data_IF_604367104735
#
_entry.id   IF_604367104735
#
_cell.length_a   1.000
_cell.length_b   1.000
_cell.length_c   1.000
_cell.angle_alpha   90.00
_cell.angle_beta   90.00
_cell.angle_gamma   90.00
#
_symmetry.space_group_name_H-M   'P 1'
#
loop_
_entity.id
_entity.type
_entity.pdbx_description
1 polymer ?
#
# COMPACT_ATOMS: atom_id res chain seq x y z
N UNK A 1 -5.84 20.23 36.02
CA UNK A 1 -5.79 19.02 36.09
C UNK A 1 -6.27 18.56 34.21
N UNK A 2 -5.35 18.35 33.63
CA UNK A 2 -5.19 18.23 32.14
C UNK A 2 -6.07 16.56 31.83
N UNK A 3 -7.23 17.16 30.91
CA UNK A 3 -7.91 15.74 30.58
C UNK A 3 -6.81 15.18 29.68
N UNK A 4 -6.05 13.65 29.57
CA UNK A 4 -5.32 13.36 28.62
C UNK A 4 -6.09 13.33 27.14
N UNK A 5 -5.44 13.88 26.10
CA UNK A 5 -6.15 14.16 24.89
C UNK A 5 -5.93 12.41 24.53
N UNK A 6 -7.30 12.25 24.03
CA UNK A 6 -7.84 11.06 22.93
C UNK A 6 -6.99 11.34 21.88
N UNK A 7 -5.78 9.99 22.04
CA UNK A 7 -5.19 9.92 20.86
C UNK A 7 -5.66 10.20 19.46
N UNK A 8 -5.27 10.21 18.29
CA UNK A 8 -5.86 10.12 17.37
C UNK A 8 -6.56 8.44 16.72
N UNK A 9 -7.73 8.65 16.39
CA UNK A 9 -8.77 7.16 16.70
C UNK A 9 -8.58 7.12 14.96
N UNK A 10 -7.62 5.75 14.96
CA UNK A 10 -7.32 5.22 13.67
C UNK A 10 -8.44 4.46 13.27
N UNK A 11 -9.11 4.46 11.92
CA UNK A 11 -10.24 3.64 11.60
C UNK A 11 -9.60 2.39 10.90
N UNK A 12 -10.30 1.01 12.10
CA UNK A 12 -10.04 -0.31 11.42
C UNK A 12 -9.71 -0.25 9.94
N UNK A 13 -9.28 -1.53 9.38
CA UNK A 13 -9.13 -1.79 8.14
C UNK A 13 -10.69 -2.48 7.36
N UNK A 14 -11.13 -1.79 6.59
CA UNK A 14 -11.78 -1.82 5.53
C UNK A 14 -12.10 -2.95 4.63
N UNK A 15 -12.95 -4.38 5.31
CA UNK A 15 -12.79 -5.90 4.70
C UNK A 15 -13.99 -5.57 2.57
N UNK A 16 -12.62 -6.39 2.26
CA UNK A 16 -12.94 -6.01 0.86
C UNK A 16 -13.89 -7.15 0.36
N UNK A 17 -14.72 -7.85 1.93
CA UNK A 17 -15.61 -8.78 1.48
C UNK A 17 -16.47 -9.01 -0.24
N UNK A 18 -16.25 -9.67 -0.97
CA UNK A 18 -17.06 -10.06 -2.26
C UNK A 18 -16.41 -8.83 -3.55
N UNK A 19 -15.75 -8.43 -2.96
CA UNK A 19 -15.33 -7.33 -4.49
C UNK A 19 -14.34 -6.02 -3.75
N UNK A 20 -13.80 -5.41 -4.96
CA UNK A 20 -12.68 -4.06 -5.07
C UNK A 20 -13.70 -2.94 -4.99
N UNK A 21 -14.86 -3.09 -4.63
CA UNK A 21 -15.61 -1.73 -5.71
C UNK A 21 -15.22 -0.23 -4.21
N UNK A 22 -15.33 -0.60 -2.67
CA UNK A 22 -14.98 0.33 -2.10
C UNK A 22 -13.47 0.46 -1.98
N UNK A 23 -12.19 0.50 -2.72
CA UNK A 23 -10.60 0.26 -2.57
C UNK A 23 -11.21 1.12 -4.52
N UNK A 24 -11.65 0.45 -4.97
CA UNK A 24 -11.89 1.53 -6.50
C UNK A 24 -12.66 2.88 -5.98
N UNK A 25 -13.62 3.18 -5.23
CA UNK A 25 -14.29 4.42 -4.52
C UNK A 25 -12.85 5.22 -3.77
N UNK A 26 -12.73 4.57 -2.83
CA UNK A 26 -11.42 5.49 -2.45
C UNK A 26 -10.37 5.49 -3.01
N UNK A 27 -9.65 5.06 -4.29
CA UNK A 27 -8.89 5.09 -5.41
C UNK A 27 -9.57 6.98 -5.81
N UNK A 28 -10.01 6.64 -6.78
CA UNK A 28 -10.66 7.80 -7.73
C UNK A 28 -11.03 8.96 -6.50
N UNK A 29 -11.36 8.21 -4.98
CA UNK A 29 -11.55 10.22 -4.45
C UNK A 29 -10.57 10.25 -3.99
N UNK A 30 -9.15 10.00 -3.99
CA UNK A 30 -7.78 10.34 -3.94
C UNK A 30 -6.78 10.84 -4.66
N UNK A 31 -7.68 10.89 -6.11
CA UNK A 31 -7.20 10.94 -7.51
C UNK A 31 -6.67 12.18 -7.91
N UNK A 32 -6.64 13.44 -6.87
CA UNK A 32 -5.95 14.84 -6.79
C UNK A 32 -4.03 14.44 -6.37
N UNK A 33 -3.79 13.17 -5.66
CA UNK A 33 -2.59 12.94 -5.12
C UNK A 33 -2.21 12.23 -5.85
N UNK A 34 -0.70 11.88 -5.54
CA UNK A 34 0.07 10.95 -5.68
C UNK A 34 -0.53 9.58 -4.52
N UNK A 35 -0.76 8.07 -4.95
CA UNK A 35 -1.35 7.37 -4.10
C UNK A 35 0.04 5.95 -4.45
N UNK A 36 0.21 5.16 -3.10
CA UNK A 36 0.98 4.47 -2.76
C UNK A 36 0.10 3.02 -2.48
N UNK A 37 -0.18 2.06 -3.43
CA UNK A 37 -0.69 1.25 -2.81
C UNK A 37 0.15 -0.03 -2.37
N UNK A 38 0.03 -0.64 -1.20
CA UNK A 38 0.87 -1.53 -0.54
C UNK A 38 0.02 -3.08 -0.60
N UNK A 39 0.48 -3.72 -1.17
CA UNK A 39 0.21 -5.06 -0.89
C UNK A 39 0.89 -5.98 0.12
N UNK A 40 0.79 -6.72 1.47
CA UNK A 40 1.12 -6.90 2.59
C UNK A 40 0.29 -8.29 3.43
N UNK A 41 1.36 -8.81 3.56
CA UNK A 41 0.52 -10.11 4.65
C UNK A 41 1.00 -9.41 5.91
N UNK A 42 -0.17 -9.14 6.89
CA UNK A 42 -0.39 -8.51 8.11
C UNK A 42 0.69 -9.22 9.19
N UNK A 43 0.68 -10.41 9.55
CA UNK A 43 1.67 -11.14 9.95
C UNK A 43 3.49 -11.01 10.06
N UNK A 44 3.61 -10.43 8.68
CA UNK A 44 4.84 -10.70 8.57
C UNK A 44 5.99 -9.36 8.95
N UNK A 45 6.40 -9.99 9.88
CA UNK A 45 7.34 -8.47 10.63
C UNK A 45 8.34 -8.34 9.47
N UNK A 46 8.94 -9.16 8.87
CA UNK A 46 10.16 -8.10 7.29
C UNK A 46 8.81 -7.26 6.36
N UNK A 47 7.62 -7.34 6.15
CA UNK A 47 6.97 -6.69 5.44
C UNK A 47 6.79 -5.23 6.24
N UNK A 48 6.53 -5.70 7.48
CA UNK A 48 6.24 -4.80 8.55
C UNK A 48 7.26 -3.59 8.46
N UNK A 49 8.59 -3.65 8.86
CA UNK A 49 9.77 -3.22 9.19
C UNK A 49 9.99 -2.56 7.64
N UNK A 50 9.83 -3.12 6.05
CA UNK A 50 10.20 -2.44 5.17
C UNK A 50 9.59 -1.52 4.98
N UNK A 51 8.22 -1.45 5.31
CA UNK A 51 6.84 -0.56 5.46
C UNK A 51 7.37 0.50 6.05
N UNK A 52 7.77 0.67 6.90
CA UNK A 52 8.16 1.52 7.69
C UNK A 52 9.44 2.48 7.24
N UNK A 53 10.60 1.72 6.99
CA UNK A 53 11.94 2.09 6.45
C UNK A 53 11.38 2.99 4.95
N UNK A 54 10.36 2.17 4.51
CA UNK A 54 9.84 2.56 2.94
C UNK A 54 9.39 4.33 3.67
N UNK A 55 7.95 4.11 4.16
CA UNK A 55 7.56 5.52 4.47
C UNK A 55 8.56 6.41 5.27
N UNK A 56 9.75 6.06 6.20
CA UNK A 56 10.67 7.11 6.53
C UNK A 56 11.19 7.60 5.16
N UNK A 57 11.91 7.01 3.94
CA UNK A 57 12.48 7.59 3.25
C UNK A 57 11.70 8.34 2.31
N UNK A 58 10.20 7.72 2.27
CA UNK A 58 8.98 8.71 1.27
C UNK A 58 8.81 10.22 2.02
N UNK A 59 8.52 9.78 3.32
CA UNK A 59 8.92 11.54 4.46
C UNK A 59 9.88 12.28 4.39
N UNK A 60 10.89 11.38 4.15
CA UNK A 60 12.19 12.58 3.72
C UNK A 60 12.42 12.75 2.21
N UNK A 61 11.96 12.41 1.37
CA UNK A 61 12.30 12.78 -0.26
C UNK A 61 10.74 13.64 -0.40
N UNK A 62 9.51 13.37 -0.32
CA UNK A 62 7.96 13.71 -0.44
C UNK A 62 7.88 15.60 0.71
N UNK A 63 8.44 16.12 0.18
CA UNK A 63 8.76 17.72 1.15
C UNK A 63 7.31 18.12 0.24
N UNK A 64 6.69 17.91 -0.85
CA UNK A 64 6.36 19.04 -1.94
C UNK A 64 4.65 18.51 -2.17
N UNK A 65 4.29 17.25 -2.15
CA UNK A 65 3.12 17.09 -2.11
C UNK A 65 2.83 14.97 -1.48
N UNK A 66 1.68 15.41 -0.66
CA UNK A 66 1.42 14.68 0.21
C UNK A 66 1.02 13.33 -0.40
N UNK A 67 1.42 11.69 0.10
CA UNK A 67 0.55 11.10 -0.16
C UNK A 67 -0.16 10.67 0.21
N UNK A 68 -1.34 9.86 -0.43
CA UNK A 68 -2.24 8.68 -0.38
C UNK A 68 -1.66 7.45 0.20
N UNK A 69 -1.64 7.05 1.13
CA UNK A 69 -1.23 5.36 1.60
C UNK A 69 -2.91 4.33 1.02
N UNK A 70 -2.48 3.20 0.47
CA UNK A 70 -3.55 2.21 0.32
C UNK A 70 -3.01 0.73 0.70
N UNK A 71 -2.87 0.68 2.37
CA UNK A 71 -2.34 -0.51 2.98
C UNK A 71 -3.41 -1.43 2.51
N UNK A 72 -3.13 -2.86 1.68
CA UNK A 72 -4.23 -3.69 1.40
C UNK A 72 -2.98 -4.82 2.11
N UNK A 73 -3.75 -5.83 3.49
CA UNK A 73 -3.73 -6.62 4.14
C UNK A 73 -3.93 -8.44 3.23
N UNK A 74 -3.47 -8.96 2.99
CA UNK A 74 -3.51 -10.46 2.40
C UNK A 74 -2.82 -11.37 3.41
N UNK A 75 -4.33 -12.51 3.20
CA UNK A 75 -3.65 -13.58 4.14
C UNK A 75 -2.98 -14.43 3.08
N UNK A 76 -1.78 -14.28 3.54
CA UNK A 76 -0.72 -14.85 3.15
C UNK A 76 0.25 -15.86 3.65
N UNK A 77 -0.10 -15.69 5.08
CA UNK A 77 0.51 -16.39 6.20
C UNK A 77 -0.74 -17.31 6.50
N UNK A 78 0.03 -18.21 7.77
CA UNK A 78 -1.05 -18.97 8.29
C UNK A 78 -1.77 -18.66 9.57
N UNK A 79 -1.17 -17.22 10.18
CA UNK A 79 -1.60 -16.71 10.94
C UNK A 79 -2.30 -15.49 10.54
N UNK A 80 -2.29 -15.03 8.93
CA UNK A 80 -3.04 -14.03 8.31
C UNK A 80 -4.69 -14.19 8.75
N UNK A 81 -5.52 -12.94 9.19
CA UNK A 81 -6.92 -13.16 9.13
C UNK A 81 -7.26 -11.36 9.37
N UNK A 82 -8.69 -11.21 9.07
CA UNK A 82 -9.06 -10.17 9.44
C UNK A 82 -8.51 -9.37 11.15
N UNK A 83 -8.34 -10.34 12.19
CA UNK A 83 -7.32 -9.79 13.43
C UNK A 83 -6.29 -8.92 13.19
N UNK A 84 -5.63 -9.84 12.85
CA UNK A 84 -4.09 -9.49 12.71
C UNK A 84 -3.91 -8.35 11.67
N UNK A 85 -4.67 -8.14 10.76
CA UNK A 85 -4.61 -7.14 9.31
C UNK A 85 -5.01 -6.09 11.09
N UNK A 86 -6.79 -5.92 11.18
CA UNK A 86 -6.83 -4.90 11.98
C UNK A 86 -5.84 -4.25 13.40
N UNK A 87 -4.99 -5.11 13.90
CA UNK A 87 -3.74 -5.18 14.48
C UNK A 87 -2.69 -4.68 13.80
N UNK A 88 -2.46 -4.81 12.49
CA UNK A 88 -1.00 -4.09 11.64
C UNK A 88 -1.84 -2.81 11.57
N UNK A 89 -2.79 -2.31 11.36
CA UNK A 89 -3.13 -1.25 10.94
C UNK A 89 -2.99 0.03 12.35
N UNK A 90 -3.66 -0.83 13.03
CA UNK A 90 -3.10 -0.10 14.38
C UNK A 90 -1.73 0.42 14.93
N UNK A 91 -0.98 -0.81 14.68
CA UNK A 91 0.08 -0.79 14.89
C UNK A 91 1.04 0.27 14.20
N UNK A 92 0.65 -0.09 13.04
CA UNK A 92 1.29 1.24 12.18
C UNK A 92 0.61 2.84 12.65
N UNK A 93 -0.52 2.75 12.08
CA UNK A 93 -0.69 4.45 12.98
C UNK A 93 -0.83 5.29 11.98
N UNK A 94 -0.48 5.33 10.57
CA UNK A 94 -0.30 6.34 9.64
C UNK A 94 -1.03 7.28 9.07
N UNK A 95 -0.98 8.47 9.50
CA UNK A 95 -1.50 9.83 8.65
C UNK A 95 -1.97 9.47 7.20
N UNK A 96 -2.64 9.86 6.34
CA UNK A 96 -3.40 9.77 5.59
C UNK A 96 -2.63 8.46 4.51
N UNK A 97 -3.67 7.18 5.49
CA UNK A 97 -3.47 6.37 5.06
C UNK A 97 -4.48 5.38 5.21
N UNK A 98 -4.89 4.78 4.33
CA UNK A 98 -6.06 3.89 4.05
C UNK A 98 -6.07 2.58 4.16
N UNK A 99 -6.59 1.74 5.17
CA UNK A 99 -6.14 0.53 5.38
C UNK A 99 -7.24 -0.64 4.71
N UNK A 100 -7.20 -1.65 4.35
CA UNK A 100 -8.16 -2.57 3.50
C UNK A 100 -7.77 -3.96 4.16
N UNK A 101 -8.59 -4.62 4.07
CA UNK A 101 -8.44 -6.26 4.37
C UNK A 101 -9.09 -7.27 3.14
N UNK A 102 -7.91 -7.88 2.17
CA UNK A 102 -8.44 -8.70 0.85
C UNK A 102 -7.88 -10.28 1.89
N UNK A 103 -8.66 -11.00 2.74
CA UNK A 103 -8.60 -12.80 2.85
C UNK A 103 -8.87 -13.34 1.77
N UNK A 104 -9.28 -12.59 0.81
CA UNK A 104 -9.42 -13.69 -0.67
C UNK A 104 -8.41 -13.58 -1.77
N UNK A 105 -7.61 -12.31 -1.62
CA UNK A 105 -6.41 -12.05 -2.73
C UNK A 105 -7.19 -11.00 -3.98
N UNK A 106 -8.15 -11.39 -4.04
CA UNK A 106 -9.49 -10.49 -4.87
C UNK A 106 -8.53 -9.01 -5.40
N UNK A 107 -8.48 -8.29 -4.60
CA UNK A 107 -7.85 -6.71 -4.74
C UNK A 107 -5.88 -7.65 -5.37
N UNK A 108 -5.54 -8.03 -4.89
CA UNK A 108 -3.87 -8.17 -5.57
C UNK A 108 -4.69 -9.03 -6.60
N UNK A 109 -5.12 -10.00 -7.01
CA UNK A 109 -5.27 -10.58 -8.31
C UNK A 109 -5.87 -9.36 -9.82
N UNK A 110 -6.50 -7.90 -9.01
CA UNK A 110 -7.26 -7.40 -9.37
C UNK A 110 -6.15 -6.15 -9.87
N UNK A 111 -4.85 -5.96 -9.34
CA UNK A 111 -3.81 -5.28 -9.12
C UNK A 111 -2.56 -5.77 -9.85
N UNK A 112 -2.78 -7.04 -9.83
CA UNK A 112 -2.16 -7.79 -10.70
C UNK A 112 -2.16 -7.96 -12.42
N UNK A 113 -3.61 -7.83 -12.74
CA UNK A 113 -3.55 -7.78 -14.06
C UNK A 113 -3.22 -6.69 -15.02
N UNK A 114 -1.86 -6.80 -15.90
CA UNK A 114 -1.86 -6.03 -16.44
C UNK A 114 0.04 -5.43 -16.04
N UNK A 115 0.46 -5.92 -15.21
CA UNK A 115 1.60 -6.21 -14.37
C UNK A 115 2.41 -7.61 -14.82
N UNK A 116 3.59 -7.85 -14.79
CA UNK A 116 4.37 -9.22 -14.75
C UNK A 116 4.14 -9.87 -13.67
N UNK A 117 3.21 -9.65 -12.78
CA UNK A 117 3.75 -10.54 -11.15
C UNK A 117 2.51 -10.95 -11.40
N UNK A 118 1.68 -11.95 -11.87
CA UNK A 118 0.56 -12.57 -11.97
C UNK A 118 1.69 -13.78 -11.10
N UNK A 119 1.18 -13.89 -9.57
CA UNK A 119 1.59 -15.02 -8.55
C UNK A 119 2.39 -14.23 -7.45
N UNK A 120 3.21 -13.21 -7.29
CA UNK A 120 3.71 -12.77 -7.04
C UNK A 120 3.67 -11.15 -6.31
N UNK A 121 2.19 -10.99 -6.67
CA UNK A 121 2.30 -9.55 -5.79
C UNK A 121 1.65 -9.65 -4.50
N UNK A 122 2.09 -10.27 -3.55
CA UNK A 122 2.26 -10.63 -2.21
C UNK A 122 3.87 -9.85 -2.11
N UNK A 123 3.34 -8.76 -1.34
CA UNK A 123 4.46 -7.91 -0.45
C UNK A 123 5.04 -6.99 -1.75
N UNK A 124 4.22 -6.04 -2.26
CA UNK A 124 4.54 -5.05 -3.38
C UNK A 124 4.27 -3.92 -2.85
N UNK A 125 4.66 -2.69 -3.71
CA UNK A 125 4.64 -1.67 -3.26
C UNK A 125 4.75 -0.74 -4.72
N UNK A 126 3.03 -0.30 -5.07
CA UNK A 126 2.76 0.38 -6.41
C UNK A 126 2.57 1.57 -6.33
N UNK A 127 3.70 2.48 -7.57
CA UNK A 127 3.01 3.66 -7.21
C UNK A 127 1.96 4.16 -8.92
N UNK A 128 1.24 4.91 -8.39
CA UNK A 128 0.19 5.98 -9.20
C UNK A 128 0.48 7.14 -9.32
N UNK A 129 0.56 7.99 -10.02
CA UNK A 129 0.63 9.65 -10.15
C UNK A 129 -0.83 10.27 -9.59
N UNK A 130 -0.88 11.03 -9.68
CA UNK A 130 -2.32 11.74 -9.56
C UNK A 130 -2.65 12.13 -10.95
N UNK A 131 -4.25 11.98 -11.09
CA UNK A 131 -5.38 12.43 -12.46
C UNK A 131 -5.25 10.87 -13.01
N UNK A 132 -4.53 9.93 -12.02
CA UNK A 132 -5.46 8.62 -12.65
C UNK A 132 -6.69 7.84 -12.16
N UNK A 133 -7.27 7.25 -12.95
CA UNK A 133 -8.90 6.68 -12.09
C UNK A 133 -8.93 5.09 -12.51
N UNK A 134 -9.19 4.52 -11.43
CA UNK A 134 -10.03 3.01 -11.21
C UNK A 134 -10.96 2.88 -12.23
N UNK A 135 -11.36 2.68 -13.69
CA UNK A 135 -12.81 2.22 -14.19
C UNK A 135 -12.82 1.07 -14.33
N UNK A 136 -13.18 0.10 -15.38
CA UNK A 136 -13.18 -1.11 -15.05
C UNK A 136 -12.15 -1.95 -14.33
N UNK A 137 -11.31 -1.47 -15.21
CA UNK A 137 -9.70 -2.61 -14.52
C UNK A 137 -9.33 -0.90 -13.64
N UNK A 138 -8.05 -1.48 -12.81
CA UNK A 138 -7.30 -0.57 -11.94
C UNK A 138 -5.82 0.13 -13.46
N UNK A 139 -5.87 1.34 -13.15
CA UNK A 139 -4.88 1.71 -14.07
C UNK A 139 -3.52 0.77 -13.93
N UNK A 140 -2.44 1.15 -14.84
CA UNK A 140 -1.44 -0.17 -14.93
C UNK A 140 -0.36 1.04 -13.80
N UNK A 141 0.17 0.88 -12.90
CA UNK A 141 1.41 1.44 -11.62
C UNK A 141 2.13 2.17 -12.94
N UNK A 142 2.50 3.41 -12.61
CA UNK A 142 3.84 4.55 -13.10
C UNK A 142 4.88 3.36 -13.04
N UNK A 143 4.90 3.04 -11.50
CA UNK A 143 6.52 2.45 -10.86
C UNK A 143 5.87 1.26 -9.90
N UNK A 144 6.85 -0.14 -9.64
CA UNK A 144 6.21 -0.74 -8.55
C UNK A 144 7.57 -1.25 -8.02
N UNK A 145 7.73 -2.30 -7.51
CA UNK A 145 9.16 -3.02 -6.34
C UNK A 145 8.23 -3.97 -5.67
N UNK A 146 8.70 -5.10 -5.55
CA UNK A 146 8.61 -6.13 -4.74
C UNK A 146 9.68 -6.52 -3.68
N UNK A 147 9.38 -6.53 -2.34
CA UNK A 147 10.22 -6.19 -0.72
C UNK A 147 11.13 -7.92 -1.12
N UNK A 148 10.80 -8.40 -1.79
CA UNK A 148 11.54 -10.23 -1.96
C UNK A 148 12.26 -9.95 -3.10
N UNK A 149 13.64 -9.85 -3.01
CA UNK A 149 14.68 -9.70 -4.24
C UNK A 149 14.72 -10.71 -5.25
N UNK A 150 13.88 -11.42 -5.55
CA UNK A 150 13.84 -12.87 -6.01
C UNK A 150 12.94 -12.74 -7.96
N UNK A 151 12.31 -11.10 -7.96
CA UNK A 151 12.28 -10.92 -9.36
C UNK A 151 13.16 -10.01 -9.88
N UNK A 152 13.19 -9.70 -11.36
CA UNK A 152 14.33 -9.54 -11.80
C UNK A 152 15.17 -8.04 -10.91
N UNK A 153 16.39 -8.55 -11.48
CA UNK A 153 17.27 -7.29 -10.52
C UNK A 153 16.76 -5.71 -11.07
N UNK A 154 16.02 -5.19 -11.93
CA UNK A 154 15.54 -4.13 -12.42
C UNK A 154 14.36 -4.01 -10.83
N UNK A 155 13.41 -4.68 -10.90
CA UNK A 155 12.06 -4.73 -9.96
C UNK A 155 12.91 -5.24 -8.52
N UNK A 156 13.81 -6.15 -8.26
CA UNK A 156 13.91 -6.08 -6.62
C UNK A 156 14.62 -5.03 -6.22
N UNK A 157 14.46 -3.50 -5.68
CA UNK A 157 14.75 -3.00 -5.64
C UNK A 157 15.10 -2.53 -4.31
N UNK A 158 15.91 -2.34 -3.06
CA UNK A 158 15.76 -1.92 -1.20
C UNK A 158 15.24 -0.89 -1.25
N UNK A 159 14.58 -0.67 -0.41
CA UNK A 159 13.75 0.93 -0.14
C UNK A 159 14.22 1.99 -0.94
N UNK A 160 15.30 2.27 -0.51
CA UNK A 160 16.13 3.27 -0.76
C UNK A 160 15.85 3.77 -2.18
N UNK A 161 16.37 2.86 -2.83
CA UNK A 161 16.02 3.18 -4.60
C UNK A 161 14.44 3.17 -5.13
N UNK A 162 13.60 2.07 -4.43
CA UNK A 162 12.07 2.52 -4.17
C UNK A 162 11.60 3.96 -4.18
N UNK A 163 11.79 4.80 -2.82
CA UNK A 163 11.76 5.86 -2.89
C UNK A 163 12.39 7.24 -3.93
N UNK A 164 13.66 6.61 -4.19
CA UNK A 164 14.07 7.63 -5.28
C UNK A 164 13.53 7.57 -6.68
N UNK A 165 13.45 6.18 -7.30
CA UNK A 165 12.31 5.78 -8.38
C UNK A 165 11.44 6.53 -8.27
N UNK A 166 10.39 6.62 -7.50
CA UNK A 166 9.27 7.14 -6.56
C UNK A 166 9.34 8.71 -6.99
N UNK A 167 10.06 9.46 -6.06
CA UNK A 167 10.40 10.80 -6.10
C UNK A 167 10.74 11.22 -7.09
N UNK A 168 12.05 10.92 -8.15
CA UNK A 168 12.34 11.37 -9.01
C UNK A 168 11.53 11.48 -10.29
N UNK A 169 9.93 10.97 -10.39
CA UNK A 169 8.77 10.63 -10.73
C UNK A 169 7.90 11.87 -10.35
N UNK A 170 8.22 12.63 -9.17
CA UNK A 170 7.36 13.04 -9.19
C UNK A 170 7.52 14.94 -9.21
N UNK A 171 8.93 15.20 -10.17
CA UNK A 171 9.31 16.24 -10.74
C UNK A 171 9.15 17.06 -11.93
N UNK A 172 8.38 15.96 -12.47
CA UNK A 172 7.77 16.57 -13.61
C UNK A 172 6.18 16.85 -13.41
#
# INVERSE_FOLDING_TARGET
>A
MSTPSAGPVYEPAVELRGGVQELKRAFNEHQDAPRLIVLAPPSCSRTLAAMTEFREEIARVSMRKPVTWFIIWQDDLPSDDAASAAKASADLGWDRTLYFHDGFGTAGRRLARGTVLSGYLARAFLYYPAGLAWTETPPEPAAWVHCMGRLTPDHAQPPERMAQAITSRWVE
#
